data_IF_268944254622
#
_entry.id   IF_268944254622
#
_cell.length_a   1.000
_cell.length_b   1.000
_cell.length_c   1.000
_cell.angle_alpha   90.00
_cell.angle_beta   90.00
_cell.angle_gamma   90.00
#
_symmetry.space_group_name_H-M   'P 1'
#
loop_
_entity.id
_entity.type
_entity.pdbx_description
1 polymer ?
#
# COMPACT_ATOMS: atom_id res chain seq x y z
N UNK A 1 1.65 -54.92 31.65
CA UNK A 1 1.95 -56.20 30.83
C UNK A 1 1.18 -55.68 29.55
N UNK A 2 1.83 -55.57 28.52
CA UNK A 2 1.18 -56.01 27.38
C UNK A 2 0.86 -54.75 26.20
N UNK A 3 1.89 -54.66 25.65
CA UNK A 3 2.22 -54.88 24.11
C UNK A 3 1.37 -54.95 22.72
N UNK A 4 1.47 -54.13 21.92
CA UNK A 4 1.29 -54.47 20.30
C UNK A 4 1.45 -53.23 19.75
N UNK A 5 2.77 -52.86 19.33
CA UNK A 5 3.38 -53.37 18.13
C UNK A 5 2.54 -53.24 16.48
N UNK A 6 3.73 -52.60 15.46
CA UNK A 6 3.14 -51.74 14.27
C UNK A 6 2.68 -52.90 13.12
N UNK A 7 2.05 -52.46 11.98
CA UNK A 7 2.62 -52.35 10.86
C UNK A 7 2.82 -51.08 9.73
N UNK A 8 3.57 -50.49 9.44
CA UNK A 8 4.36 -50.41 8.57
C UNK A 8 3.81 -50.53 7.10
N UNK A 9 3.46 -49.87 6.11
CA UNK A 9 3.08 -50.08 4.84
C UNK A 9 4.01 -48.90 4.01
N UNK A 10 4.50 -49.73 2.88
CA UNK A 10 5.58 -49.16 2.16
C UNK A 10 4.76 -49.20 0.68
N UNK A 11 5.29 -48.13 0.26
CA UNK A 11 5.31 -48.11 -1.56
C UNK A 11 4.24 -48.58 -2.65
N UNK A 12 4.24 -48.20 -3.51
CA UNK A 12 4.86 -47.22 -4.69
C UNK A 12 4.03 -46.19 -5.82
N UNK A 13 5.17 -45.51 -6.46
CA UNK A 13 5.33 -44.63 -7.77
C UNK A 13 4.24 -44.83 -8.49
N UNK A 14 3.79 -43.30 -9.13
CA UNK A 14 3.50 -43.27 -10.78
C UNK A 14 4.00 -41.79 -11.23
N UNK A 15 4.50 -41.59 -12.31
CA UNK A 15 5.46 -40.72 -13.00
C UNK A 15 4.52 -40.07 -13.81
N UNK A 16 4.56 -38.75 -14.06
CA UNK A 16 4.50 -37.79 -14.97
C UNK A 16 5.45 -36.87 -15.08
N UNK A 17 6.22 -37.49 -15.86
CA UNK A 17 6.78 -35.91 -16.99
C UNK A 17 5.38 -35.66 -17.80
N UNK A 18 6.38 -34.26 -17.94
CA UNK A 18 5.44 -33.53 -19.03
C UNK A 18 6.57 -32.29 -19.43
N UNK A 19 7.42 -32.37 -20.75
CA UNK A 19 8.26 -31.52 -20.48
C UNK A 19 8.38 -30.39 -21.20
N UNK A 20 8.75 -29.32 -20.82
CA UNK A 20 8.38 -27.56 -20.85
C UNK A 20 9.71 -26.80 -20.54
N UNK A 21 10.26 -27.14 -21.69
CA UNK A 21 11.66 -26.15 -21.48
C UNK A 21 10.78 -24.56 -22.72
N UNK A 22 10.08 -24.44 -21.11
CA UNK A 22 9.94 -22.48 -21.51
C UNK A 22 10.95 -21.63 -21.31
N UNK A 23 11.72 -20.93 -21.88
CA UNK A 23 12.80 -19.57 -21.93
C UNK A 23 11.77 -18.93 -20.88
N UNK A 24 12.68 -18.14 -20.10
CA UNK A 24 12.41 -16.82 -19.12
C UNK A 24 11.80 -16.13 -20.19
N UNK A 25 10.44 -15.61 -20.14
CA UNK A 25 9.89 -14.84 -20.72
C UNK A 25 9.91 -13.48 -19.86
N UNK A 26 10.83 -12.73 -19.74
CA UNK A 26 10.74 -11.33 -19.63
C UNK A 26 9.56 -11.21 -19.57
N UNK A 27 8.66 -10.50 -18.20
CA UNK A 27 7.62 -9.51 -18.45
C UNK A 27 7.91 -8.73 -19.45
N UNK A 28 6.87 -7.97 -20.06
CA UNK A 28 7.43 -6.96 -20.74
C UNK A 28 7.42 -6.00 -19.18
N UNK A 29 8.35 -4.58 -19.94
CA UNK A 29 7.72 -3.77 -18.62
C UNK A 29 6.73 -2.77 -19.11
N UNK A 30 5.85 -2.58 -18.73
CA UNK A 30 4.81 -1.51 -18.24
C UNK A 30 3.10 -2.63 -18.00
N UNK A 31 3.27 -3.54 -17.68
CA UNK A 31 1.78 -4.01 -17.62
C UNK A 31 1.38 -4.51 -15.70
N UNK A 32 1.47 -4.57 -15.26
CA UNK A 32 1.56 -5.31 -13.61
C UNK A 32 1.13 -4.37 -13.05
N UNK A 33 1.73 -3.11 -12.65
CA UNK A 33 1.82 -2.20 -11.39
C UNK A 33 0.70 -1.93 -11.05
N UNK A 34 0.04 -1.57 -11.67
CA UNK A 34 -1.44 -0.71 -12.08
C UNK A 34 -2.55 -1.98 -11.20
N UNK A 35 -2.61 -2.98 -12.16
CA UNK A 35 -3.53 -4.17 -11.55
C UNK A 35 -3.02 -4.78 -10.68
N UNK A 36 -1.97 -5.05 -9.95
CA UNK A 36 -1.80 -5.66 -8.93
C UNK A 36 -1.68 -4.63 -7.64
N UNK A 37 -1.55 -2.95 -7.62
CA UNK A 37 -1.64 -2.12 -6.63
C UNK A 37 -2.97 -2.33 -6.55
N UNK A 38 -4.15 -2.21 -7.49
CA UNK A 38 -5.63 -2.13 -7.59
C UNK A 38 -6.15 -3.12 -6.68
N UNK A 39 -6.04 -4.31 -6.95
CA UNK A 39 -5.85 -6.29 -6.52
C UNK A 39 -6.08 -5.95 -4.82
N UNK A 40 -4.59 -5.54 -4.39
CA UNK A 40 -4.32 -5.28 -3.32
C UNK A 40 -5.34 -4.33 -2.37
N UNK A 41 -5.43 -3.01 -3.19
CA UNK A 41 -6.03 -1.75 -2.81
C UNK A 41 -7.89 -2.21 -2.43
N UNK A 42 -8.04 -3.24 -3.58
CA UNK A 42 -9.28 -3.68 -3.35
C UNK A 42 -9.82 -4.90 -1.82
N UNK A 43 -8.49 -5.07 -1.62
CA UNK A 43 -9.00 -6.34 -0.34
C UNK A 43 -8.20 -5.77 0.88
N UNK A 44 -8.44 -4.19 1.08
CA UNK A 44 -8.72 -3.66 2.18
C UNK A 44 -10.13 -4.01 2.53
N UNK A 45 -10.27 -4.00 4.08
CA UNK A 45 -11.47 -4.09 4.83
C UNK A 45 -12.49 -2.77 4.28
N UNK A 46 -13.63 -2.82 3.94
CA UNK A 46 -14.50 -2.00 3.58
C UNK A 46 -15.17 -1.61 4.51
N UNK A 47 -14.76 -0.14 5.41
CA UNK A 47 -15.05 0.75 6.67
C UNK A 47 -15.19 1.87 6.12
N UNK A 48 -16.21 2.15 7.10
CA UNK A 48 -16.66 4.04 6.95
C UNK A 48 -15.96 4.40 7.92
N UNK A 49 -14.76 5.02 7.75
CA UNK A 49 -13.48 5.55 8.74
C UNK A 49 -13.72 4.77 9.57
N UNK A 50 -12.47 4.48 9.99
CA UNK A 50 -11.78 4.12 11.12
C UNK A 50 -10.34 4.89 11.68
N UNK A 51 -10.35 4.97 13.11
CA UNK A 51 -8.61 5.53 13.66
C UNK A 51 -8.07 4.34 13.85
N UNK A 52 -8.42 3.02 14.36
CA UNK A 52 -7.85 1.57 14.46
C UNK A 52 -7.04 1.36 12.89
N UNK A 53 -5.25 1.44 13.66
CA UNK A 53 -4.07 1.16 12.70
C UNK A 53 -4.36 -0.17 11.89
N UNK A 54 -5.33 -1.24 12.46
CA UNK A 54 -5.13 -2.31 11.65
C UNK A 54 -5.82 -2.19 10.61
N UNK A 55 -7.04 -1.31 10.63
CA UNK A 55 -7.73 -0.88 9.43
C UNK A 55 -7.11 -0.80 8.06
N UNK A 56 -6.22 0.23 8.60
CA UNK A 56 -5.51 0.48 7.32
C UNK A 56 -3.25 -0.04 7.03
N UNK A 57 -3.61 -1.53 7.98
CA UNK A 57 -2.97 -2.47 7.62
C UNK A 57 -2.27 -3.31 6.24
N UNK A 58 -3.77 -2.97 5.59
CA UNK A 58 -3.62 -3.47 3.88
C UNK A 58 -2.65 -2.71 3.11
N UNK A 59 -2.70 -1.40 3.61
CA UNK A 59 -1.69 -0.30 2.86
C UNK A 59 -0.12 -0.56 2.53
N UNK A 60 0.29 -1.30 3.60
CA UNK A 60 1.41 -1.88 3.73
C UNK A 60 2.01 -2.01 2.22
N UNK A 61 3.32 -1.60 1.86
CA UNK A 61 4.24 -1.24 0.33
C UNK A 61 4.41 -0.61 -0.05
N UNK A 62 5.10 0.05 -0.85
CA UNK A 62 5.79 0.74 -1.74
C UNK A 62 4.75 1.16 -2.89
N UNK A 63 4.91 2.29 -3.26
CA UNK A 63 3.89 3.30 -4.04
C UNK A 63 5.08 3.91 -4.60
N UNK A 64 5.36 3.98 -5.75
CA UNK A 64 5.79 4.85 -6.43
C UNK A 64 5.29 5.65 -7.90
N UNK A 65 5.37 6.73 -8.12
CA UNK A 65 4.79 7.75 -9.12
C UNK A 65 5.65 8.79 -9.63
N UNK A 66 4.77 10.10 -9.69
CA UNK A 66 5.61 10.92 -10.44
C UNK A 66 4.95 12.39 -9.70
N UNK A 67 5.81 13.53 -9.31
CA UNK A 67 5.20 14.40 -8.89
C UNK A 67 4.52 15.20 -10.39
N UNK A 68 3.74 16.60 -10.16
CA UNK A 68 3.31 17.21 -11.25
C UNK A 68 4.22 18.12 -12.28
N UNK A 69 5.21 17.97 -11.60
CA UNK A 69 6.46 18.58 -12.64
C UNK A 69 7.08 17.15 -13.76
N UNK A 70 6.71 15.51 -13.15
CA UNK A 70 6.98 14.56 -13.89
C UNK A 70 8.27 13.76 -13.09
N UNK A 71 9.19 14.57 -12.16
CA UNK A 71 10.09 13.87 -11.28
C UNK A 71 9.19 12.79 -10.24
N UNK A 72 10.30 11.49 -10.20
CA UNK A 72 10.17 10.53 -9.55
C UNK A 72 9.95 11.09 -8.19
N UNK A 73 9.05 10.22 -7.51
CA UNK A 73 8.18 10.02 -5.98
C UNK A 73 7.77 8.85 -5.38
N UNK A 74 8.33 8.70 -4.75
CA UNK A 74 7.47 7.39 -3.55
C UNK A 74 7.22 7.49 -1.99
N UNK A 75 6.15 6.71 -1.78
CA UNK A 75 5.74 6.08 -0.84
C UNK A 75 5.59 4.65 -0.16
N UNK A 76 6.75 4.51 1.14
CA UNK A 76 6.21 3.15 1.49
C UNK A 76 5.58 3.59 2.68
N UNK A 77 4.50 2.94 3.24
CA UNK A 77 3.75 2.07 4.08
C UNK A 77 4.47 1.29 4.84
N UNK A 78 5.23 0.98 6.06
CA UNK A 78 5.32 0.34 6.60
C UNK A 78 4.32 -0.40 7.88
N UNK A 79 4.91 -1.99 7.88
CA UNK A 79 3.96 -2.75 8.69
C UNK A 79 3.83 -2.00 10.22
N UNK A 80 4.36 -1.42 11.12
CA UNK A 80 4.04 -0.76 12.30
C UNK A 80 3.25 0.38 11.78
N UNK A 81 3.14 0.68 10.52
CA UNK A 81 1.63 2.07 10.24
C UNK A 81 2.72 3.52 10.64
N UNK A 82 3.69 3.64 10.15
CA UNK A 82 4.47 4.44 9.85
C UNK A 82 4.92 4.49 8.94
N UNK A 83 5.19 5.56 7.62
CA UNK A 83 5.51 5.40 6.16
C UNK A 83 7.09 6.76 5.92
N UNK A 84 7.49 6.51 5.08
CA UNK A 84 8.79 7.14 4.25
C UNK A 84 8.29 7.51 3.35
N UNK A 85 8.53 8.96 3.14
CA UNK A 85 7.89 9.76 1.88
C UNK A 85 9.37 9.98 1.50
N UNK A 86 9.19 10.31 -0.12
CA UNK A 86 10.60 10.79 -1.07
C UNK A 86 9.91 11.52 -2.10
N UNK A 87 10.55 12.89 -2.14
CA UNK A 87 10.45 13.65 -3.43
C UNK A 87 11.46 14.18 -3.73
N UNK A 88 11.75 14.78 -4.99
CA UNK A 88 13.24 16.48 -4.83
C UNK A 88 12.53 17.38 -3.88
N UNK A 89 11.66 17.51 -3.73
CA UNK A 89 11.31 18.95 -2.78
C UNK A 89 10.86 18.52 -1.29
N UNK A 90 10.37 17.25 -0.96
CA UNK A 90 10.45 16.89 0.38
C UNK A 90 10.29 15.32 0.74
N UNK A 91 11.01 15.02 1.66
CA UNK A 91 11.94 13.63 2.04
C UNK A 91 11.35 13.85 3.48
N UNK A 92 10.57 13.16 3.86
CA UNK A 92 10.92 12.59 5.39
C UNK A 92 10.50 11.06 5.98
N UNK A 93 10.24 10.81 7.14
CA UNK A 93 9.72 9.55 7.72
C UNK A 93 8.91 9.86 8.76
N UNK A 94 7.46 9.27 8.89
CA UNK A 94 7.01 9.55 10.14
C UNK A 94 6.68 8.03 10.48
N UNK A 95 6.91 8.29 12.16
CA UNK A 95 6.90 6.96 12.96
C UNK A 95 5.47 7.21 13.61
N UNK A 96 4.52 6.38 13.58
CA UNK A 96 3.58 5.77 14.17
C UNK A 96 3.28 6.15 15.61
N UNK A 97 2.59 7.30 15.90
CA UNK A 97 2.93 7.79 17.58
C UNK A 97 0.87 7.41 17.76
N UNK A 98 0.64 7.13 19.02
CA UNK A 98 -0.42 7.18 19.89
C UNK A 98 -1.29 8.68 19.67
N UNK A 99 -0.46 10.12 19.25
CA UNK A 99 -1.13 11.42 19.22
C UNK A 99 -1.52 11.30 17.96
N UNK A 100 -1.14 11.16 17.04
CA UNK A 100 -1.07 10.95 15.40
C UNK A 100 -3.16 10.92 15.07
N UNK A 101 -3.46 11.54 14.80
CA UNK A 101 -5.24 11.39 14.02
C UNK A 101 -4.82 10.35 13.00
N UNK A 102 -5.30 9.85 12.68
CA UNK A 102 -5.77 8.83 11.62
C UNK A 102 -7.01 8.76 11.29
N UNK A 103 -6.97 8.30 9.96
CA UNK A 103 -8.87 7.95 9.22
C UNK A 103 -8.21 7.30 8.18
N UNK A 104 -9.14 6.05 8.40
CA UNK A 104 -8.90 4.85 6.78
C UNK A 104 -10.55 4.94 6.77
N UNK A 105 -10.44 4.75 5.45
CA UNK A 105 -11.81 4.78 4.64
C UNK A 105 -11.43 3.69 3.49
N UNK A 106 -12.24 2.64 2.76
CA UNK A 106 -12.41 1.99 1.83
C UNK A 106 -14.30 1.93 1.28
N UNK A 107 -14.38 2.63 0.34
CA UNK A 107 -15.80 2.21 0.42
C UNK A 107 -15.82 1.54 -1.23
N UNK A 108 -16.49 0.30 -1.39
CA UNK A 108 -16.72 -0.20 -2.64
C UNK A 108 -18.04 -0.70 -2.41
N UNK A 109 -18.39 0.21 -4.01
CA UNK A 109 -20.20 0.31 -4.68
C UNK A 109 -20.14 -0.23 -5.87
N UNK A 110 -20.65 -1.44 -5.86
CA UNK A 110 -21.09 -1.75 -7.66
C UNK A 110 -19.94 -1.86 -8.51
N UNK A 111 -18.56 -2.24 -7.93
CA UNK A 111 -17.59 -2.29 -8.52
C UNK A 111 -16.27 -1.23 -8.62
N UNK A 112 -16.95 -0.54 -7.99
CA UNK A 112 -16.29 1.05 -7.95
C UNK A 112 -15.81 1.41 -6.54
N UNK A 113 -14.45 1.48 -6.39
CA UNK A 113 -13.90 1.41 -5.36
C UNK A 113 -13.11 3.13 -5.32
N UNK A 114 -12.99 3.23 -3.97
CA UNK A 114 -12.60 4.38 -3.16
C UNK A 114 -11.66 4.41 -1.86
N UNK A 115 -10.51 4.44 -1.40
CA UNK A 115 -9.66 4.23 -0.38
C UNK A 115 -9.13 5.21 -0.18
N UNK A 116 -9.14 6.01 1.14
CA UNK A 116 -8.57 7.44 1.58
C UNK A 116 -7.79 6.86 2.91
N UNK A 117 -6.90 7.55 3.23
CA UNK A 117 -6.08 7.40 4.08
C UNK A 117 -5.27 8.41 4.62
N UNK A 118 -6.04 9.51 6.26
CA UNK A 118 -5.25 10.43 6.35
C UNK A 118 -4.39 10.22 7.66
N UNK A 119 -3.67 10.77 7.52
CA UNK A 119 -2.58 11.17 8.97
C UNK A 119 -2.29 12.14 9.33
N UNK A 120 -2.47 12.59 10.39
CA UNK A 120 -2.17 13.93 10.76
C UNK A 120 -1.25 14.24 11.81
N UNK A 121 -0.26 14.45 12.50
CA UNK A 121 0.29 14.24 13.48
C UNK A 121 0.87 15.69 13.84
N UNK A 122 -0.32 16.92 14.90
CA UNK A 122 0.20 18.11 15.10
C UNK A 122 0.79 18.07 16.51
N UNK A 123 1.45 16.65 16.85
CA UNK A 123 2.10 16.60 18.49
C UNK A 123 3.54 16.20 19.02
N UNK A 124 3.71 15.52 17.52
CA UNK A 124 5.27 15.02 17.61
C UNK A 124 6.03 16.25 16.44
N UNK A 125 7.23 16.44 17.65
CA UNK A 125 8.60 17.04 16.99
C UNK A 125 7.85 18.04 16.33
N UNK A 126 8.79 19.55 16.36
CA UNK A 126 8.99 20.73 15.63
C UNK A 126 8.62 20.69 14.38
N UNK A 127 8.01 19.79 13.85
CA UNK A 127 8.06 19.49 12.41
C UNK A 127 6.90 19.10 12.47
N UNK A 128 5.50 18.99 12.68
CA UNK A 128 4.35 18.51 12.19
C UNK A 128 4.12 17.79 10.87
N UNK A 129 3.70 16.95 10.65
CA UNK A 129 3.58 16.01 9.65
C UNK A 129 2.24 15.51 9.06
N UNK A 130 1.71 15.60 7.65
CA UNK A 130 0.28 15.41 7.28
C UNK A 130 0.34 14.56 5.76
N UNK A 131 0.01 13.24 6.31
CA UNK A 131 -0.45 12.70 4.43
C UNK A 131 -2.22 12.60 4.36
N UNK A 132 -2.08 12.46 3.01
CA UNK A 132 -3.08 12.30 2.00
C UNK A 132 -3.03 11.21 0.88
N UNK A 133 -3.84 10.22 1.49
CA UNK A 133 -3.10 9.06 0.29
C UNK A 133 -4.76 8.88 -0.35
N UNK A 134 -4.84 9.08 -1.61
CA UNK A 134 -6.36 9.13 -2.05
C UNK A 134 -6.50 7.80 -3.70
N UNK A 135 -6.83 6.87 -3.59
CA UNK A 135 -7.28 6.04 -4.15
C UNK A 135 -8.77 5.70 -4.87
N UNK A 136 -9.33 5.66 -6.01
CA UNK A 136 -10.30 5.85 -6.91
C UNK A 136 -9.60 4.63 -8.33
N UNK A 137 -10.84 4.14 -8.53
CA UNK A 137 -10.62 3.03 -9.44
C UNK A 137 -11.85 1.83 -9.50
N UNK A 138 -11.76 1.14 -10.50
CA UNK A 138 -13.00 0.09 -11.10
C UNK A 138 -14.18 1.01 -11.81
N UNK A 139 -14.93 0.17 -12.03
CA UNK A 139 -16.56 0.46 -12.46
C UNK A 139 -17.31 1.83 -12.40
N UNK A 140 -17.40 2.45 -13.13
CA UNK A 140 -18.29 3.97 -13.27
C UNK A 140 -16.69 5.44 -12.92
N UNK A 141 -15.90 4.83 -13.08
CA UNK A 141 -14.34 5.54 -12.59
C UNK A 141 -13.91 6.19 -13.88
N UNK A 142 -14.17 7.47 -14.23
CA UNK A 142 -13.62 7.58 -15.71
C UNK A 142 -12.12 8.19 -15.60
N UNK A 143 -11.84 8.47 -14.84
CA UNK A 143 -10.37 8.57 -14.56
C UNK A 143 -9.86 7.68 -13.42
N UNK A 144 -9.56 6.44 -13.25
CA UNK A 144 -8.37 5.97 -11.68
C UNK A 144 -7.37 6.97 -11.62
N UNK A 145 -7.59 6.84 -10.30
CA UNK A 145 -5.96 7.76 -9.72
C UNK A 145 -5.53 7.26 -8.24
N UNK A 146 -4.73 7.49 -8.03
CA UNK A 146 -3.86 7.31 -6.85
C UNK A 146 -3.03 8.60 -6.76
N UNK A 147 -3.33 9.30 -5.98
CA UNK A 147 -2.46 10.67 -5.40
C UNK A 147 -2.24 10.46 -4.02
N UNK A 148 -0.89 10.97 -3.95
CA UNK A 148 -0.61 11.09 -2.49
C UNK A 148 0.09 12.26 -2.23
N UNK A 149 -0.65 13.44 -1.36
CA UNK A 149 -0.20 14.44 -0.87
C UNK A 149 0.43 14.09 0.48
N UNK A 150 2.09 14.54 0.55
CA UNK A 150 3.24 14.59 1.87
C UNK A 150 2.45 16.26 2.03
N UNK A 151 2.82 16.69 3.42
CA UNK A 151 3.08 17.66 4.15
C UNK A 151 4.23 17.44 5.17
N UNK A 152 4.69 18.54 5.48
CA UNK A 152 5.79 18.70 6.13
C UNK A 152 5.45 20.35 6.60
N UNK A 153 5.28 20.50 7.91
CA UNK A 153 5.23 22.30 8.63
C UNK A 153 6.31 22.54 8.95
N UNK A 154 6.96 23.45 8.98
CA UNK A 154 8.03 23.78 9.26
C UNK A 154 8.45 24.78 10.86
N UNK A 155 9.50 25.13 10.88
CA UNK A 155 9.78 25.73 12.50
C UNK A 155 10.10 26.36 12.03
N UNK A 156 9.03 27.64 12.78
CA UNK A 156 8.89 29.22 12.24
C UNK A 156 7.73 29.67 11.30
N UNK A 157 7.16 28.59 11.30
CA UNK A 157 6.02 28.68 9.93
C UNK A 157 6.22 28.55 9.16
N UNK A 158 4.83 28.22 8.29
CA UNK A 158 5.57 27.84 7.09
C UNK A 158 4.99 25.83 6.78
N UNK A 159 5.00 25.52 5.43
CA UNK A 159 4.74 24.16 5.04
C UNK A 159 5.15 23.88 3.50
N UNK A 160 5.94 22.73 3.62
CA UNK A 160 6.55 22.42 2.35
C UNK A 160 5.49 21.05 1.89
N UNK A 161 5.11 21.00 0.88
CA UNK A 161 4.33 19.86 0.42
C UNK A 161 4.53 19.23 -1.14
N UNK A 162 4.62 17.91 -1.13
CA UNK A 162 4.61 17.44 -2.24
C UNK A 162 3.44 16.41 -2.60
N UNK A 163 3.14 16.81 -4.13
CA UNK A 163 1.88 15.43 -4.16
C UNK A 163 2.76 14.47 -5.06
N UNK A 164 2.33 13.13 -5.12
CA UNK A 164 2.68 12.41 -6.15
C UNK A 164 1.75 11.48 -6.44
N UNK A 165 1.80 11.21 -7.91
CA UNK A 165 0.18 10.80 -8.60
C UNK A 165 1.64 9.24 -9.25
N UNK A 166 0.55 8.23 -8.47
CA UNK A 166 0.98 6.67 -8.36
C UNK A 166 -0.24 5.98 -9.65
N UNK A 167 0.80 5.45 -10.31
CA UNK A 167 -0.34 4.71 -11.54
C UNK A 167 -1.17 3.45 -11.44
N UNK A 168 -1.98 3.64 -11.49
CA UNK A 168 -3.07 2.59 -11.31
C UNK A 168 -3.48 1.64 -12.66
#
# INVERSE_FOLDING_TARGET
MRHSLLPAALLPVLLAACGGGGSPTTPPPGTGQGSALTTRLGACAVVNQSADPAASSCLTGAYTGKTLSGAECSLTVRADGGYDYVSPTLTYTFTATAQATRVFGHNSIEGSHQVIWLINDPMTANEPKELNFEARWGANIAAPKLEIEAMKHLNGGGSVSSTCNVPL
#
